data_IF_248510132374
#
_entry.id   IF_248510132374
#
_cell.length_a   1.000
_cell.length_b   1.000
_cell.length_c   1.000
_cell.angle_alpha   90.00
_cell.angle_beta   90.00
_cell.angle_gamma   90.00
#
_symmetry.space_group_name_H-M   'P 1'
#
loop_
_entity.id
_entity.type
_entity.pdbx_description
1 polymer ?
#
# COMPACT_ATOMS: atom_id res chain seq x y z
N UNK A 1 15.06 -1.46 13.46
CA UNK A 1 13.84 -1.44 12.74
C UNK A 1 13.10 -2.90 12.80
N UNK A 2 12.01 -3.26 13.19
CA UNK A 2 11.46 -4.93 13.16
C UNK A 2 10.53 -4.57 12.46
N UNK A 3 11.25 -4.60 10.98
CA UNK A 3 9.79 -4.92 9.60
C UNK A 3 9.17 -6.15 10.32
N UNK A 4 8.15 -6.17 11.04
CA UNK A 4 7.26 -6.87 10.58
C UNK A 4 6.96 -7.04 9.22
N UNK A 5 6.70 -8.05 8.67
CA UNK A 5 5.64 -8.50 7.38
C UNK A 5 4.94 -7.59 7.32
N UNK A 6 4.22 -6.93 6.14
CA UNK A 6 2.98 -6.57 5.93
C UNK A 6 1.73 -7.60 6.14
N UNK A 7 0.90 -7.28 6.67
CA UNK A 7 -0.09 -7.87 7.12
C UNK A 7 -0.26 -8.97 5.51
N UNK A 8 -0.98 -10.41 5.41
CA UNK A 8 -1.39 -10.45 4.14
C UNK A 8 -0.51 -10.77 3.24
N UNK A 9 1.10 -10.58 3.29
CA UNK A 9 1.88 -10.96 2.33
C UNK A 9 2.24 -12.46 3.07
N UNK A 10 1.41 -13.78 2.74
CA UNK A 10 1.57 -14.81 2.65
C UNK A 10 2.80 -15.49 2.56
N UNK A 11 3.98 -15.59 1.41
CA UNK A 11 5.29 -15.69 0.71
C UNK A 11 6.14 -14.76 1.28
N UNK A 12 5.87 -13.87 2.48
CA UNK A 12 6.82 -13.26 2.50
C UNK A 12 7.78 -12.34 1.71
N UNK A 13 7.59 -11.99 0.39
CA UNK A 13 8.05 -11.73 -0.92
C UNK A 13 7.93 -10.19 -0.29
N UNK A 14 7.37 -9.54 0.31
CA UNK A 14 7.33 -7.78 0.59
C UNK A 14 6.22 -8.00 -0.33
N UNK A 15 5.46 -8.32 -1.22
CA UNK A 15 4.87 -7.72 -2.10
C UNK A 15 3.47 -8.89 -2.01
N UNK A 16 2.47 -7.97 -1.58
CA UNK A 16 0.98 -8.01 -1.34
C UNK A 16 0.27 -8.27 -2.67
N UNK A 17 -0.11 -9.42 -3.76
CA UNK A 17 -0.39 -9.60 -4.82
C UNK A 17 -1.03 -10.86 -5.04
N UNK A 18 -1.89 -10.69 -5.92
CA UNK A 18 -3.04 -12.27 -6.27
C UNK A 18 -2.57 -13.66 -5.77
N UNK A 19 -0.70 -13.68 -5.60
CA UNK A 19 -0.80 -15.24 -5.20
C UNK A 19 -0.80 -15.70 -3.70
N UNK A 20 -0.84 -13.90 -2.89
CA UNK A 20 -1.29 -14.07 -1.44
C UNK A 20 -2.65 -14.32 -1.23
N UNK A 21 -3.89 -14.09 -2.31
CA UNK A 21 -5.36 -13.63 -2.09
C UNK A 21 -5.20 -15.97 -2.74
N UNK A 22 -4.56 -16.52 -3.62
CA UNK A 22 -4.85 -17.15 -3.81
C UNK A 22 -4.74 -18.29 -2.57
N UNK A 23 -3.53 -17.90 -1.81
CA UNK A 23 -3.10 -19.23 -0.23
C UNK A 23 -4.23 -19.04 0.28
N UNK A 24 -4.91 -17.92 1.01
CA UNK A 24 -5.92 -17.43 1.66
C UNK A 24 -6.90 -18.22 1.28
N UNK A 25 -7.55 -18.32 0.28
CA UNK A 25 -8.71 -18.73 -0.21
C UNK A 25 -8.36 -20.61 0.10
N UNK A 26 -6.77 -20.83 -0.44
CA UNK A 26 -6.87 -22.25 -0.54
C UNK A 26 -6.99 -22.82 1.25
N UNK A 27 -6.46 -21.68 1.70
CA UNK A 27 -6.06 -22.10 3.34
C UNK A 27 -7.37 -21.94 3.89
N UNK A 28 -8.44 -21.35 3.82
CA UNK A 28 -9.86 -21.32 3.37
C UNK A 28 -10.32 -22.65 3.93
N UNK A 29 -10.43 -22.89 2.17
CA UNK A 29 -11.24 -23.70 1.12
C UNK A 29 -10.86 -24.92 1.94
N UNK A 30 -9.60 -25.78 2.90
CA UNK A 30 -8.98 -27.06 3.23
C UNK A 30 -9.00 -26.77 4.50
N UNK A 31 -9.36 -25.83 5.33
CA UNK A 31 -9.59 -25.83 6.67
C UNK A 31 -8.16 -25.99 7.54
N UNK A 32 -7.08 -25.33 6.59
CA UNK A 32 -5.96 -24.95 6.84
C UNK A 32 -5.65 -23.76 8.09
N UNK A 33 -4.75 -23.59 8.29
CA UNK A 33 -4.20 -22.71 9.34
C UNK A 33 -3.09 -21.93 9.57
N UNK A 34 -2.21 -20.61 10.51
CA UNK A 34 -0.76 -20.62 9.83
C UNK A 34 -0.57 -19.83 9.13
N UNK A 35 0.21 -18.88 8.83
CA UNK A 35 0.70 -17.69 8.34
C UNK A 35 0.94 -18.02 6.38
N UNK A 36 1.01 -19.01 6.44
CA UNK A 36 1.44 -19.33 4.47
C UNK A 36 0.42 -19.79 3.77
N UNK A 37 -0.75 -19.97 4.96
CA UNK A 37 -2.09 -20.21 4.39
C UNK A 37 -2.73 -19.20 4.31
N UNK A 38 -2.67 -18.28 4.88
CA UNK A 38 -3.34 -17.20 5.26
C UNK A 38 -4.00 -16.56 6.61
N UNK A 39 -3.46 -17.06 7.55
CA UNK A 39 -3.72 -17.01 9.21
C UNK A 39 -3.03 -15.87 9.60
N UNK A 40 -3.33 -14.51 9.28
CA UNK A 40 -2.88 -13.56 9.08
C UNK A 40 -2.88 -13.05 10.81
N UNK A 41 -3.77 -13.27 11.65
CA UNK A 41 -4.14 -12.63 12.94
C UNK A 41 -3.39 -13.68 14.05
N UNK A 42 -3.16 -14.71 13.56
CA UNK A 42 -2.43 -15.90 14.03
C UNK A 42 -3.29 -16.33 15.60
N UNK A 43 -4.38 -16.87 14.85
CA UNK A 43 -5.49 -17.43 16.09
C UNK A 43 -5.82 -18.54 15.59
N UNK A 44 -5.28 -18.97 14.39
CA UNK A 44 -5.23 -20.44 13.75
C UNK A 44 -6.37 -20.85 13.44
N UNK A 45 -7.50 -19.82 12.96
CA UNK A 45 -8.40 -20.27 12.12
C UNK A 45 -8.40 -18.88 10.82
N UNK A 46 -8.77 -19.39 9.59
CA UNK A 46 -8.63 -18.23 8.65
C UNK A 46 -10.36 -18.00 8.70
N UNK A 47 -10.46 -16.75 8.53
CA UNK A 47 -12.29 -16.00 8.40
C UNK A 47 -11.42 -14.67 8.00
N UNK A 48 -13.07 -14.07 8.01
CA UNK A 48 -13.48 -12.59 7.83
C UNK A 48 -12.03 -11.58 7.83
N UNK A 49 -11.63 -11.87 9.08
CA UNK A 49 -10.49 -10.92 10.13
C UNK A 49 -9.39 -11.13 8.81
N UNK A 50 -9.07 -12.25 8.51
CA UNK A 50 -7.64 -12.57 7.83
C UNK A 50 -7.93 -11.92 6.59
N UNK A 51 -9.57 -12.08 5.79
CA UNK A 51 -9.63 -11.46 4.44
C UNK A 51 -9.95 -9.47 4.84
N UNK A 52 -9.72 -8.76 5.89
CA UNK A 52 -9.58 -8.12 6.22
C UNK A 52 -8.13 -7.31 6.48
N UNK A 53 -7.56 -7.87 6.97
CA UNK A 53 -6.06 -7.92 7.02
C UNK A 53 -5.42 -7.57 5.56
N UNK A 54 -5.77 -8.70 4.72
CA UNK A 54 -4.74 -8.99 3.50
C UNK A 54 -5.62 -7.75 2.75
N UNK A 55 -6.54 -7.20 2.57
CA UNK A 55 -7.18 -5.99 1.92
C UNK A 55 -6.70 -4.85 2.54
N UNK A 56 -6.33 -4.92 3.66
CA UNK A 56 -5.83 -3.75 4.57
C UNK A 56 -4.44 -3.23 3.97
N UNK A 57 -3.55 -4.36 3.70
CA UNK A 57 -2.07 -4.23 3.70
C UNK A 57 -1.86 -4.21 1.86
N UNK A 58 -3.18 -4.66 0.85
CA UNK A 58 -2.73 -4.29 -0.75
C UNK A 58 -2.68 -2.74 -0.72
N UNK A 59 -3.90 -2.22 0.25
CA UNK A 59 -4.28 -0.48 -0.20
C UNK A 59 -3.48 0.40 0.15
N UNK A 60 -2.84 -0.22 1.84
CA UNK A 60 -1.23 0.58 1.99
C UNK A 60 0.18 0.21 1.24
N UNK A 61 -0.15 -0.92 0.42
CA UNK A 61 1.33 -1.25 -0.87
C UNK A 61 1.13 -0.10 -1.22
N UNK A 62 0.39 0.34 -1.95
CA UNK A 62 0.22 0.84 -3.24
C UNK A 62 0.26 2.87 -2.25
N UNK A 63 -0.09 3.28 -1.39
CA UNK A 63 0.29 4.08 -0.93
C UNK A 63 1.63 4.91 -0.75
N UNK A 64 2.47 4.11 -1.01
CA UNK A 64 3.75 4.83 -1.98
C UNK A 64 3.73 5.51 -2.99
N UNK A 65 3.17 5.74 -3.19
CA UNK A 65 2.21 6.79 -4.67
C UNK A 65 2.51 8.04 -3.87
N UNK A 66 3.99 8.15 -3.67
CA UNK A 66 4.17 9.92 -2.98
C UNK A 66 3.41 10.69 -4.04
N UNK A 67 2.58 11.88 -3.66
CA UNK A 67 2.14 13.03 -3.79
C UNK A 67 2.93 14.23 -4.95
N UNK A 68 2.77 13.36 -5.89
CA UNK A 68 3.12 14.35 -6.75
C UNK A 68 3.71 15.45 -6.75
N UNK A 69 4.00 16.56 -6.03
CA UNK A 69 4.04 17.71 -5.92
C UNK A 69 3.76 18.43 -7.17
N UNK A 70 2.01 18.60 -7.33
CA UNK A 70 1.36 19.26 -8.18
C UNK A 70 1.42 20.59 -7.68
N UNK A 71 2.47 21.28 -8.85
CA UNK A 71 2.90 22.88 -8.52
C UNK A 71 1.26 23.62 -8.29
N UNK A 72 1.23 24.29 -7.35
CA UNK A 72 -0.23 24.61 -7.06
C UNK A 72 -0.40 25.81 -8.04
N UNK A 73 -1.56 25.91 -8.66
CA UNK A 73 -1.38 27.09 -9.68
C UNK A 73 -0.99 28.77 -8.90
N UNK A 74 -0.61 29.09 -7.39
CA UNK A 74 0.09 30.13 -6.95
C UNK A 74 1.17 29.83 -7.72
N UNK A 75 2.35 28.78 -7.27
CA UNK A 75 3.47 28.60 -8.15
C UNK A 75 3.68 29.39 -9.37
N UNK A 76 2.80 28.86 -10.44
CA UNK A 76 3.02 29.66 -12.06
C UNK A 76 2.61 31.30 -11.55
N UNK A 77 1.86 31.49 -10.91
CA UNK A 77 1.21 33.01 -10.78
C UNK A 77 2.76 34.01 -10.47
N UNK A 78 3.07 32.88 -9.30
CA UNK A 78 4.86 33.84 -8.87
C UNK A 78 5.64 33.87 -9.65
N UNK A 79 5.87 32.96 -10.48
CA UNK A 79 7.01 33.18 -11.66
C UNK A 79 6.05 33.97 -12.53
N UNK A 80 5.53 33.91 -13.04
CA UNK A 80 4.73 34.95 -14.08
C UNK A 80 4.99 36.76 -13.21
N UNK A 81 4.83 36.59 -11.96
CA UNK A 81 4.67 38.01 -11.79
C UNK A 81 6.29 38.62 -11.67
N UNK A 82 7.62 37.20 -11.39
CA UNK A 82 8.63 37.54 -10.98
C UNK A 82 9.37 37.82 -12.65
N UNK A 83 8.78 37.29 -13.56
CA UNK A 83 9.44 37.98 -14.96
C UNK A 83 8.81 38.66 -15.08
N UNK A 84 7.81 39.25 -15.06
CA UNK A 84 7.41 40.63 -15.58
C UNK A 84 8.13 41.81 -15.03
N UNK A 85 8.36 41.30 -13.40
CA UNK A 85 9.24 42.12 -12.28
C UNK A 85 10.61 42.27 -13.49
N UNK A 86 11.14 41.35 -13.90
CA UNK A 86 12.38 41.31 -14.55
C UNK A 86 12.43 42.09 -15.96
N UNK A 87 11.66 41.54 -16.49
CA UNK A 87 11.35 42.27 -17.75
C UNK A 87 11.21 44.19 -17.76
N UNK A 88 10.51 44.42 -16.70
CA UNK A 88 10.69 45.59 -16.74
C UNK A 88 11.88 46.12 -15.89
N UNK A 89 12.96 45.86 -15.44
CA UNK A 89 13.98 46.21 -14.79
C UNK A 89 15.63 46.10 -16.00
N UNK A 90 14.90 45.64 -17.54
CA UNK A 90 15.65 46.21 -18.34
C UNK A 90 15.90 47.54 -18.94
#
# INVERSE_FOLDING_TARGET
MSLNPPFGDADLNHIVDFDDYSRIDNGFNNNMSGWANGDFDGNGVIDFDDYSLIDQAFNQQGGGAGTRAIPEPGALAMIMLASVVCLRRR
#
